data_IF_861127006781
#
_entry.id   IF_861127006781
#
_cell.length_a   1.000
_cell.length_b   1.000
_cell.length_c   1.000
_cell.angle_alpha   90.00
_cell.angle_beta   90.00
_cell.angle_gamma   90.00
#
_symmetry.space_group_name_H-M   'P 1'
#
loop_
_entity.id
_entity.type
_entity.pdbx_description
1 polymer ?
#
# COMPACT_ATOMS: atom_id res chain seq x y z
N UNK A 1 -7.41 -3.57 12.42
CA UNK A 1 -6.69 -5.03 12.42
C UNK A 1 -5.00 -4.68 12.01
N UNK A 2 -4.09 -4.38 12.95
CA UNK A 2 -3.03 -4.03 12.15
C UNK A 2 -1.75 -5.50 11.61
N UNK A 3 -2.34 -5.88 12.63
CA UNK A 3 -0.90 -7.48 12.34
C UNK A 3 -1.33 -8.24 11.77
N UNK A 4 -2.70 -8.49 11.09
CA UNK A 4 -2.99 -9.08 9.55
C UNK A 4 -1.97 -9.19 8.37
N UNK A 5 -2.16 -7.74 8.18
CA UNK A 5 -1.29 -6.75 7.10
C UNK A 5 0.36 -6.82 7.40
N UNK A 6 1.11 -7.16 8.53
CA UNK A 6 2.35 -7.46 8.64
C UNK A 6 2.98 -8.25 7.97
N UNK A 7 4.30 -8.93 8.01
CA UNK A 7 4.80 -9.76 7.41
C UNK A 7 4.50 -10.66 8.14
N UNK A 8 4.54 -10.62 9.11
CA UNK A 8 4.67 -12.25 10.29
C UNK A 8 3.14 -12.41 9.96
N UNK A 9 2.12 -11.96 9.83
CA UNK A 9 0.74 -12.27 9.38
C UNK A 9 0.41 -12.57 8.24
N UNK A 10 0.81 -12.25 7.04
CA UNK A 10 0.87 -13.34 5.68
C UNK A 10 1.42 -14.51 6.13
N UNK A 11 2.61 -14.17 6.03
CA UNK A 11 3.76 -15.81 6.29
C UNK A 11 2.66 -16.94 6.60
N UNK A 12 2.21 -16.04 8.07
CA UNK A 12 1.10 -17.17 8.48
C UNK A 12 -0.13 -17.87 7.85
N UNK A 13 -0.68 -16.94 6.83
CA UNK A 13 -1.56 -17.36 6.17
C UNK A 13 -0.71 -18.27 4.83
N UNK A 14 -0.11 -17.16 4.36
CA UNK A 14 1.16 -18.10 3.26
C UNK A 14 1.28 -19.70 3.35
N UNK A 15 1.51 -19.93 4.62
CA UNK A 15 2.05 -20.76 4.89
C UNK A 15 1.07 -22.28 5.02
N UNK A 16 -0.30 -21.62 5.05
CA UNK A 16 -1.50 -22.37 5.58
C UNK A 16 -2.59 -22.33 3.95
N UNK A 17 -1.94 -21.21 2.92
CA UNK A 17 -2.57 -21.47 2.02
C UNK A 17 -2.74 -23.02 1.17
N UNK A 18 -3.35 -23.70 1.42
CA UNK A 18 -3.84 -25.05 0.12
C UNK A 18 -4.37 -24.60 -1.01
N UNK A 19 -3.11 -24.56 -2.48
CA UNK A 19 -3.81 -24.49 -3.55
C UNK A 19 -3.74 -25.41 -4.34
N UNK A 20 -5.18 -26.16 -4.57
CA UNK A 20 -5.45 -27.42 -5.27
C UNK A 20 -6.03 -26.96 -7.25
N UNK A 21 -6.25 -25.74 -7.22
CA UNK A 21 -6.44 -24.87 -8.38
C UNK A 21 -6.48 -23.57 -8.67
N UNK A 22 -4.96 -22.96 -8.28
CA UNK A 22 -4.70 -22.12 -8.17
C UNK A 22 -5.39 -20.78 -7.28
N UNK A 23 -6.93 -21.54 -6.44
CA UNK A 23 -7.33 -20.50 -5.83
C UNK A 23 -6.64 -21.10 -4.66
N UNK A 24 -6.25 -19.68 -3.67
CA UNK A 24 -5.65 -19.89 -2.30
C UNK A 24 -7.13 -19.95 -1.56
N UNK A 25 -7.11 -20.76 -0.93
CA UNK A 25 -8.11 -20.91 0.22
C UNK A 25 -7.67 -20.96 1.36
N UNK A 26 -8.15 -19.58 2.75
CA UNK A 26 -7.93 -19.90 4.00
C UNK A 26 -9.17 -20.51 4.61
N UNK A 27 -9.18 -21.27 5.87
CA UNK A 27 -10.18 -22.11 6.13
C UNK A 27 -10.11 -20.95 8.28
N UNK A 28 -11.22 -21.34 8.34
CA UNK A 28 -11.49 -20.72 9.51
C UNK A 28 -10.78 -21.26 10.30
N UNK A 29 -9.96 -21.80 10.51
CA UNK A 29 -9.03 -22.72 11.91
C UNK A 29 -8.17 -21.89 11.39
N UNK A 30 -7.06 -21.63 10.52
CA UNK A 30 -6.24 -20.99 10.34
C UNK A 30 -5.93 -19.76 10.69
N UNK A 31 -7.33 -19.34 10.81
CA UNK A 31 -7.60 -17.82 11.06
C UNK A 31 -7.58 -17.44 12.50
N UNK A 32 -8.45 -19.01 13.38
CA UNK A 32 -8.48 -18.98 14.30
C UNK A 32 -7.37 -19.21 15.30
N UNK A 33 -6.19 -19.73 14.17
CA UNK A 33 -5.07 -19.95 15.16
C UNK A 33 -3.94 -19.06 15.17
N UNK A 34 -4.04 -18.09 14.52
CA UNK A 34 -3.30 -16.73 14.17
C UNK A 34 -2.82 -16.68 15.35
N UNK A 35 -1.02 -16.65 15.91
CA UNK A 35 -0.35 -15.95 17.18
C UNK A 35 -0.56 -14.33 17.50
N UNK A 36 -1.59 -13.75 17.08
CA UNK A 36 -1.60 -12.23 17.28
C UNK A 36 -0.82 -12.28 18.87
N UNK A 37 0.14 -11.14 18.73
CA UNK A 37 0.70 -11.02 19.70
C UNK A 37 -0.17 -9.79 21.17
N UNK A 38 -0.08 -10.01 21.99
CA UNK A 38 -1.00 -9.17 22.93
C UNK A 38 -0.35 -8.58 23.88
N UNK A 39 0.43 -7.20 23.62
CA UNK A 39 1.16 -6.12 24.75
C UNK A 39 0.09 -5.43 25.17
N UNK A 40 0.73 -4.39 26.46
CA UNK A 40 0.06 -3.97 27.65
C UNK A 40 -0.84 -3.05 25.89
N UNK A 41 -1.88 -2.19 26.89
CA UNK A 41 -2.66 -0.74 26.22
C UNK A 41 -1.84 0.33 26.18
N UNK A 42 -0.55 0.23 26.92
CA UNK A 42 -0.32 2.06 26.33
C UNK A 42 0.22 1.46 25.22
N UNK A 43 1.10 0.12 25.38
CA UNK A 43 2.12 -0.13 24.07
C UNK A 43 0.94 -0.11 22.63
N UNK A 44 -0.26 -1.33 23.11
CA UNK A 44 -0.82 -1.14 21.84
C UNK A 44 -1.43 0.67 20.85
N UNK A 45 -1.35 1.43 21.69
CA UNK A 45 -2.19 3.00 21.40
C UNK A 45 -0.57 3.43 20.46
N UNK A 46 0.54 3.38 21.25
CA UNK A 46 1.66 4.29 20.33
C UNK A 46 1.82 3.47 19.37
N UNK A 47 2.06 1.68 18.98
CA UNK A 47 1.97 1.44 17.85
C UNK A 47 1.01 1.98 16.97
N UNK A 48 -0.64 1.95 16.90
CA UNK A 48 -1.39 2.17 16.29
C UNK A 48 -1.61 3.33 15.74
N UNK A 49 -0.80 4.80 16.91
CA UNK A 49 -0.68 6.00 16.66
C UNK A 49 0.27 6.51 15.47
N UNK A 50 1.48 5.67 15.79
CA UNK A 50 2.90 5.41 14.78
C UNK A 50 2.42 4.97 13.38
N UNK A 51 1.51 4.07 13.90
CA UNK A 51 1.04 3.31 11.92
C UNK A 51 0.03 4.43 11.20
N UNK A 52 -0.79 5.06 12.30
CA UNK A 52 -1.71 5.79 11.39
C UNK A 52 -0.89 7.15 10.86
N UNK A 53 0.22 8.00 11.87
CA UNK A 53 1.21 8.34 11.22
C UNK A 53 1.94 8.58 10.05
N UNK A 54 2.34 7.54 10.09
CA UNK A 54 3.43 6.51 8.63
C UNK A 54 2.24 6.43 7.81
N UNK A 55 1.21 6.23 7.52
CA UNK A 55 0.67 5.79 6.15
C UNK A 55 0.16 7.28 5.84
N UNK A 56 -0.44 8.09 7.35
CA UNK A 56 -0.55 9.24 6.62
C UNK A 56 0.70 9.99 5.31
N UNK A 57 1.47 10.10 5.90
CA UNK A 57 2.64 10.61 5.12
C UNK A 57 2.99 9.89 4.36
N UNK A 58 3.10 8.92 4.51
CA UNK A 58 2.94 7.48 2.93
C UNK A 58 1.86 7.92 2.00
N UNK A 59 0.94 8.11 2.02
CA UNK A 59 -0.49 8.88 1.49
C UNK A 59 -0.02 10.13 0.79
N UNK A 60 0.10 11.28 1.68
CA UNK A 60 0.53 12.48 1.20
C UNK A 60 1.45 12.26 0.14
N UNK A 61 2.57 11.77 0.19
CA UNK A 61 3.66 11.40 -0.72
C UNK A 61 3.04 11.16 -2.16
N UNK A 62 2.17 9.66 -2.31
CA UNK A 62 1.83 9.62 -3.78
C UNK A 62 1.10 10.43 -4.00
N UNK A 63 0.34 11.36 -3.21
CA UNK A 63 -0.79 12.13 -3.97
C UNK A 63 0.20 13.11 -4.52
N UNK A 64 1.22 13.66 -3.79
CA UNK A 64 2.21 14.90 -4.51
C UNK A 64 2.50 14.06 -5.38
N UNK A 65 3.50 12.77 -5.42
CA UNK A 65 4.03 12.02 -6.56
C UNK A 65 3.00 12.04 -7.75
N UNK A 66 1.65 11.50 -7.49
CA UNK A 66 0.02 12.02 -8.60
C UNK A 66 0.49 13.17 -9.25
N UNK A 67 0.18 13.95 -8.46
CA UNK A 67 -0.02 15.76 -8.78
C UNK A 67 1.17 15.97 -10.13
N UNK A 68 2.33 16.08 -8.89
CA UNK A 68 3.48 15.78 -10.11
C UNK A 68 4.11 15.79 -11.45
N UNK A 69 3.50 14.31 -11.46
CA UNK A 69 3.53 13.51 -12.42
C UNK A 69 2.22 13.96 -13.62
N UNK A 70 1.12 14.25 -13.12
CA UNK A 70 0.12 14.85 -14.05
C UNK A 70 0.18 16.18 -14.70
N UNK A 71 0.81 17.18 -13.58
CA UNK A 71 1.75 18.85 -13.93
C UNK A 71 2.80 18.41 -15.04
N UNK A 72 3.70 17.66 -15.16
CA UNK A 72 4.95 17.59 -15.85
C UNK A 72 4.16 16.56 -16.77
N UNK A 73 3.41 15.74 -17.11
CA UNK A 73 2.77 15.24 -18.33
C UNK A 73 2.55 16.77 -19.22
N UNK A 74 1.20 17.50 -18.31
CA UNK A 74 0.33 18.41 -19.34
C UNK A 74 1.69 19.68 -19.66
N UNK A 75 2.76 19.87 -18.57
CA UNK A 75 3.91 20.74 -19.76
C UNK A 75 4.78 19.93 -20.96
N UNK A 76 5.19 18.67 -20.96
CA UNK A 76 5.37 18.28 -21.84
C UNK A 76 4.62 18.11 -22.88
N UNK A 77 3.22 17.71 -22.71
CA UNK A 77 2.26 17.99 -24.02
C UNK A 77 2.11 19.30 -24.70
N UNK A 78 2.45 20.24 -23.55
CA UNK A 78 2.29 22.24 -24.10
C UNK A 78 3.72 21.86 -24.91
N UNK A 79 4.57 21.32 -24.69
CA UNK A 79 5.58 21.73 -25.36
C UNK A 79 5.95 21.04 -26.73
N UNK A 80 5.26 19.65 -26.68
CA UNK A 80 5.75 19.26 -28.17
C UNK A 80 4.42 19.83 -29.55
N UNK A 81 3.69 20.57 -28.61
CA UNK A 81 2.66 21.37 -29.81
C UNK A 81 3.08 22.44 -30.17
N UNK A 82 3.39 23.35 -29.36
CA UNK A 82 4.59 24.78 -29.27
C UNK A 82 4.98 24.53 -30.30
N UNK A 83 5.99 23.50 -30.11
CA UNK A 83 7.02 23.53 -30.81
C UNK A 83 6.95 23.04 -32.42
N UNK A 84 6.02 22.68 -32.64
CA UNK A 84 5.35 21.99 -33.91
C UNK A 84 4.62 23.26 -34.98
N UNK A 85 4.24 24.34 -34.45
CA UNK A 85 4.01 25.23 -35.12
C UNK A 85 5.12 26.56 -35.38
N UNK A 86 6.34 26.16 -34.76
CA UNK A 86 7.36 27.30 -34.78
C UNK A 86 8.18 26.22 -36.46
N UNK A 87 8.03 25.28 -36.65
CA UNK A 87 9.29 24.51 -37.71
C UNK A 87 8.13 24.63 -38.47
N UNK A 88 7.22 24.93 -38.71
CA UNK A 88 6.17 24.60 -40.27
C UNK A 88 6.03 25.99 -40.55
N UNK A 89 6.59 27.27 -40.10
CA UNK A 89 6.63 28.56 -40.70
C UNK A 89 7.83 28.98 -41.59
#
# INVERSE_FOLDING_TARGET
MAWFNSEAGRDHFFKSGKTTSGLGTINSKVIRTAPIPLPDIETQRDWVAKLAHTQAEAQAKRTAATTLRQSAWATFEAALFTATEESAA
#
